data_IF_850539365861
#
_entry.id   IF_850539365861
#
_cell.length_a   1.000
_cell.length_b   1.000
_cell.length_c   1.000
_cell.angle_alpha   90.00
_cell.angle_beta   90.00
_cell.angle_gamma   90.00
#
_symmetry.space_group_name_H-M   'P 1'
#
loop_
_entity.id
_entity.type
_entity.pdbx_description
1 polymer ?
#
# COMPACT_ATOMS: atom_id res chain seq x y z
N UNK A 1 1.59 -43.41 -11.78
CA UNK A 1 1.92 -42.35 -11.52
C UNK A 1 0.97 -41.87 -10.39
N UNK A 2 0.49 -42.12 -9.51
CA UNK A 2 -0.40 -41.31 -8.50
C UNK A 2 -0.42 -39.26 -8.91
N UNK A 3 -1.08 -38.91 -9.55
CA UNK A 3 -0.72 -37.25 -9.30
C UNK A 3 -0.61 -36.67 -7.68
N UNK A 4 0.34 -36.55 -7.31
CA UNK A 4 0.67 -36.14 -5.88
C UNK A 4 -0.89 -34.51 -5.77
N UNK A 5 -1.86 -34.95 -4.91
CA UNK A 5 -2.43 -34.24 -5.02
C UNK A 5 -2.41 -32.68 -3.67
N UNK A 6 -2.11 -32.33 -4.54
CA UNK A 6 -1.48 -30.62 -3.79
C UNK A 6 -2.66 -30.25 -2.55
N UNK A 7 -2.21 -30.29 -1.86
CA UNK A 7 -3.04 -29.72 -0.01
C UNK A 7 -2.90 -28.33 -0.52
N UNK A 8 -4.32 -27.57 -0.36
CA UNK A 8 -4.86 -26.55 -0.70
C UNK A 8 -5.76 -26.07 0.58
N UNK A 9 -5.32 -25.42 0.87
CA UNK A 9 -6.34 -24.82 2.02
C UNK A 9 -6.82 -23.01 1.22
N UNK A 10 -8.67 -22.77 1.43
CA UNK A 10 -9.05 -22.03 0.60
C UNK A 10 -10.14 -21.18 1.50
N UNK A 11 -10.24 -19.61 1.73
CA UNK A 11 -11.09 -18.83 1.95
C UNK A 11 -11.74 -18.43 1.63
N UNK A 12 -13.58 -18.29 1.26
CA UNK A 12 -14.28 -17.93 0.82
C UNK A 12 -14.43 -16.22 0.97
N UNK A 13 -14.63 -15.26 -0.13
CA UNK A 13 -15.08 -14.12 0.13
C UNK A 13 -16.21 -13.57 0.89
N UNK A 14 -16.22 -12.95 1.57
CA UNK A 14 -17.28 -12.34 2.38
C UNK A 14 -18.01 -11.62 1.54
N UNK A 15 -17.74 -11.48 0.27
CA UNK A 15 -18.69 -10.76 -0.70
C UNK A 15 -19.08 -11.71 -2.16
N UNK A 16 -19.00 -12.79 -1.53
CA UNK A 16 -19.19 -13.52 -2.64
C UNK A 16 -17.94 -13.39 -4.28
N UNK A 17 -16.69 -12.71 -3.57
CA UNK A 17 -15.82 -12.96 -4.88
C UNK A 17 -15.10 -14.21 -5.13
N UNK A 18 -14.30 -14.33 -6.18
CA UNK A 18 -13.40 -16.00 -6.29
C UNK A 18 -12.91 -16.52 -4.94
N UNK A 19 -12.57 -16.88 -4.30
CA UNK A 19 -11.60 -17.71 -3.48
C UNK A 19 -10.51 -17.48 -3.54
N UNK A 20 -9.93 -17.62 -2.25
CA UNK A 20 -8.20 -17.22 -2.08
C UNK A 20 -7.90 -18.78 -1.62
N UNK A 21 -6.99 -18.97 -2.63
CA UNK A 21 -6.48 -20.30 -2.88
C UNK A 21 -4.84 -20.52 -2.11
N UNK A 22 -4.70 -21.29 -1.19
CA UNK A 22 -2.97 -21.28 -0.31
C UNK A 22 -2.63 -22.75 -0.58
N UNK A 23 -1.42 -22.57 -1.24
CA UNK A 23 -0.37 -24.10 -1.21
C UNK A 23 -0.35 -24.62 -0.34
N UNK A 24 -0.22 -25.73 0.08
CA UNK A 24 0.55 -26.35 1.54
C UNK A 24 1.74 -27.26 0.53
N UNK A 25 3.05 -27.19 1.41
CA UNK A 25 3.09 -25.91 2.57
C UNK A 25 2.83 -24.92 2.56
N UNK A 26 2.43 -23.84 3.60
CA UNK A 26 2.53 -22.16 3.47
C UNK A 26 3.62 -21.90 3.42
N UNK A 27 3.83 -20.79 2.67
CA UNK A 27 4.97 -19.81 2.37
C UNK A 27 5.45 -19.51 3.81
N UNK A 28 6.89 -19.36 4.35
CA UNK A 28 7.15 -18.80 5.33
C UNK A 28 8.36 -18.23 4.72
N UNK A 29 8.37 -16.71 4.80
CA UNK A 29 9.28 -16.39 4.54
C UNK A 29 10.85 -16.48 5.35
N UNK A 30 11.94 -16.21 4.71
CA UNK A 30 13.06 -16.18 5.35
C UNK A 30 13.49 -14.84 5.66
N UNK A 31 14.24 -14.65 6.98
CA UNK A 31 14.93 -13.28 7.41
C UNK A 31 14.79 -12.37 8.09
N UNK A 32 14.34 -11.18 8.17
CA UNK A 32 14.00 -9.62 8.87
C UNK A 32 12.34 -9.68 8.46
N UNK A 33 12.23 -10.30 7.32
CA UNK A 33 10.82 -9.96 6.63
C UNK A 33 9.96 -11.26 6.32
N UNK A 34 9.85 -12.11 7.95
CA UNK A 34 9.20 -13.41 8.11
C UNK A 34 7.82 -12.58 7.93
N UNK A 35 7.32 -13.01 6.35
CA UNK A 35 5.56 -13.69 6.28
C UNK A 35 5.64 -14.92 6.71
N UNK A 36 4.16 -15.51 7.24
CA UNK A 36 4.07 -16.73 7.88
C UNK A 36 2.40 -16.88 6.76
N UNK A 37 2.06 -17.72 6.21
CA UNK A 37 1.42 -17.75 5.40
C UNK A 37 -0.11 -18.21 6.22
N UNK A 38 0.35 -18.94 7.27
CA UNK A 38 -0.97 -19.55 8.64
C UNK A 38 -1.14 -17.88 8.53
N UNK A 39 -0.11 -17.31 9.64
CA UNK A 39 -0.66 -15.87 10.29
C UNK A 39 -1.61 -15.13 9.56
N UNK A 40 -1.47 -15.36 8.12
CA UNK A 40 -1.95 -14.24 7.09
C UNK A 40 -3.57 -15.36 7.00
N UNK A 41 -3.42 -16.15 7.08
CA UNK A 41 -5.16 -17.28 7.20
C UNK A 41 -5.76 -16.39 7.92
N UNK A 42 -5.36 -16.75 9.19
CA UNK A 42 -5.89 -16.36 10.87
C UNK A 42 -6.03 -14.66 11.09
N UNK A 43 -5.04 -14.02 10.26
CA UNK A 43 -5.47 -12.77 10.30
C UNK A 43 -6.63 -11.90 9.33
N UNK A 44 -6.60 -12.68 8.08
CA UNK A 44 -7.53 -12.45 6.86
C UNK A 44 -9.37 -12.85 7.56
N UNK A 45 -9.08 -14.12 8.43
CA UNK A 45 -10.26 -14.59 9.39
C UNK A 45 -10.61 -13.31 10.16
N UNK A 46 -9.52 -12.99 10.60
CA UNK A 46 -9.85 -11.90 11.99
C UNK A 46 -10.55 -10.52 11.65
N UNK A 47 -9.80 -10.26 10.15
CA UNK A 47 -10.46 -8.97 9.69
C UNK A 47 -11.84 -8.84 8.77
N UNK A 48 -11.79 -9.87 8.53
CA UNK A 48 -13.40 -10.75 7.82
C UNK A 48 -14.71 -10.42 9.27
N UNK A 49 -14.46 -10.69 10.10
CA UNK A 49 -14.71 -10.83 11.78
C UNK A 49 -15.44 -9.22 11.83
N UNK A 50 -13.92 -8.61 11.64
CA UNK A 50 -14.54 -6.80 12.48
C UNK A 50 -14.73 -6.39 11.44
N UNK A 51 -15.36 -6.94 10.40
CA UNK A 51 -15.59 -5.82 9.44
C UNK A 51 -16.75 -6.34 8.73
N UNK A 52 -17.20 -7.34 9.25
CA UNK A 52 -18.66 -8.41 9.27
C UNK A 52 -18.97 -8.76 10.32
N UNK A 53 -19.35 -7.75 11.51
CA UNK A 53 -19.50 -8.54 12.80
C UNK A 53 -20.88 -9.48 13.23
N UNK A 54 -21.62 -9.57 12.13
CA UNK A 54 -22.28 -11.15 12.76
C UNK A 54 -21.63 -12.14 12.25
N UNK A 55 -20.33 -12.01 11.68
CA UNK A 55 -19.92 -13.68 11.93
C UNK A 55 -19.24 -13.54 13.04
N UNK A 56 -18.98 -12.70 14.01
CA UNK A 56 -18.10 -12.94 15.07
C UNK A 56 -19.02 -14.06 16.00
N UNK A 57 -20.34 -14.09 16.54
CA UNK A 57 -20.48 -15.17 17.68
C UNK A 57 -20.36 -16.30 16.49
N UNK A 58 -20.45 -16.89 15.02
CA UNK A 58 -20.30 -18.17 14.51
C UNK A 58 -18.72 -18.78 14.99
N UNK A 59 -18.00 -17.50 14.49
CA UNK A 59 -16.36 -17.95 14.53
C UNK A 59 -15.64 -17.54 16.16
N UNK A 60 -16.10 -17.05 16.84
CA UNK A 60 -15.46 -16.40 18.00
C UNK A 60 -15.23 -17.96 19.18
N UNK A 61 -16.48 -18.21 18.87
CA UNK A 61 -16.40 -19.41 20.39
C UNK A 61 -15.30 -20.41 20.54
N UNK A 62 -14.87 -20.66 19.34
CA UNK A 62 -13.69 -21.58 19.29
C UNK A 62 -12.77 -22.42 18.36
N UNK A 63 -12.76 -21.32 17.54
CA UNK A 63 -12.10 -21.29 16.36
C UNK A 63 -10.42 -20.95 16.09
N UNK A 64 -10.00 -19.73 16.48
CA UNK A 64 -8.64 -19.32 16.38
C UNK A 64 -8.09 -19.69 18.00
N UNK A 65 -8.47 -19.83 18.87
CA UNK A 65 -7.93 -20.12 19.91
C UNK A 65 -6.79 -21.55 20.14
N UNK A 66 -7.17 -22.41 19.10
CA UNK A 66 -7.24 -24.03 19.20
C UNK A 66 -6.04 -24.41 18.07
N UNK A 67 -5.80 -23.36 17.23
CA UNK A 67 -5.56 -23.87 15.80
C UNK A 67 -4.32 -23.66 15.72
N UNK A 68 -3.60 -25.43 15.57
CA UNK A 68 -2.12 -25.55 14.78
C UNK A 68 -2.06 -24.89 13.53
N UNK A 69 -1.22 -23.99 13.45
CA UNK A 69 -0.55 -23.56 12.46
C UNK A 69 0.08 -24.20 11.41
N UNK A 70 0.95 -25.12 12.29
CA UNK A 70 2.02 -25.91 11.81
C UNK A 70 1.10 -27.50 11.05
N UNK A 71 -0.28 -27.32 11.25
CA UNK A 71 -0.62 -28.79 10.98
C UNK A 71 -1.65 -28.59 9.98
N UNK A 72 -1.94 -28.71 9.11
CA UNK A 72 -2.23 -28.90 7.80
C UNK A 72 -4.07 -29.50 7.79
N UNK A 73 -4.67 -30.28 8.58
CA UNK A 73 -5.99 -30.80 9.26
C UNK A 73 -6.76 -29.51 9.84
N UNK A 74 -5.34 -29.05 11.16
CA UNK A 74 -6.15 -28.11 11.83
C UNK A 74 -6.27 -27.06 11.03
N UNK A 75 -5.70 -25.98 10.19
CA UNK A 75 -5.74 -25.22 9.52
C UNK A 75 -6.98 -25.37 8.17
N UNK A 76 -7.25 -26.44 7.89
CA UNK A 76 -8.09 -27.17 7.21
C UNK A 76 -9.24 -27.01 7.88
N UNK A 77 -9.60 -27.45 9.32
CA UNK A 77 -11.16 -27.54 9.84
C UNK A 77 -11.37 -26.24 10.36
N UNK A 78 -10.38 -24.95 10.19
CA UNK A 78 -10.47 -23.17 10.14
C UNK A 78 -11.04 -22.92 9.46
N UNK A 79 -10.48 -23.70 8.30
CA UNK A 79 -10.79 -22.55 6.81
C UNK A 79 -12.47 -22.90 6.86
N UNK A 80 -12.69 -24.52 6.62
CA UNK A 80 -13.65 -25.07 6.48
C UNK A 80 -14.73 -24.46 7.45
N UNK A 81 -14.70 -24.43 8.67
CA UNK A 81 -15.73 -23.38 9.52
C UNK A 81 -15.73 -22.15 9.00
N UNK A 82 -14.87 -21.54 8.31
CA UNK A 82 -15.14 -20.03 7.77
C UNK A 82 -15.75 -19.99 7.06
N UNK A 83 -15.73 -20.85 5.69
CA UNK A 83 -16.36 -20.73 4.37
C UNK A 83 -17.69 -20.85 4.54
N UNK A 84 -17.90 -22.10 5.68
CA UNK A 84 -19.26 -22.28 5.98
C UNK A 84 -20.41 -21.43 6.16
N UNK A 85 -19.51 -20.41 7.56
CA UNK A 85 -20.41 -19.27 7.64
C UNK A 85 -20.45 -18.42 6.53
N UNK A 86 -19.66 -17.74 5.81
CA UNK A 86 -19.44 -17.15 4.61
C UNK A 86 -20.26 -17.42 3.90
N UNK A 87 -20.95 -18.81 3.18
CA UNK A 87 -21.56 -19.35 2.47
C UNK A 87 -22.84 -18.89 3.10
N UNK A 88 -23.48 -19.31 4.31
CA UNK A 88 -24.57 -18.53 4.89
C UNK A 88 -24.72 -17.36 4.42
N UNK A 89 -23.86 -16.90 5.14
CA UNK A 89 -23.94 -15.00 5.12
C UNK A 89 -23.94 -14.37 4.20
N UNK A 90 -23.39 -14.81 2.94
CA UNK A 90 -23.46 -14.77 1.60
C UNK A 90 -25.35 -14.65 0.33
N UNK A 91 -25.18 -16.40 1.41
CA UNK A 91 -26.72 -16.54 1.33
C UNK A 91 -27.71 -15.45 1.34
N UNK A 92 -28.02 -15.51 2.55
CA UNK A 92 -28.60 -14.16 3.60
C UNK A 92 -28.62 -12.94 2.92
N UNK A 93 -27.43 -12.56 2.41
CA UNK A 93 -27.08 -11.24 2.09
C UNK A 93 -27.27 -10.66 0.66
N UNK A 94 -27.49 -11.71 0.04
CA UNK A 94 -26.95 -11.69 -1.55
C UNK A 94 -27.66 -10.06 -2.76
N UNK A 95 -26.66 -9.39 -2.90
CA UNK A 95 -26.69 -8.26 -3.46
C UNK A 95 -26.74 -6.98 -2.82
N UNK A 96 -27.09 -7.23 -1.22
CA UNK A 96 -27.03 -6.06 -0.58
C UNK A 96 -25.81 -5.22 0.04
N UNK A 97 -24.50 -6.24 -0.14
CA UNK A 97 -23.11 -5.18 0.09
C UNK A 97 -22.87 -3.93 -1.01
N UNK A 98 -22.71 -3.30 -0.38
CA UNK A 98 -22.17 -1.69 -1.10
C UNK A 98 -20.89 -1.53 -0.20
N UNK A 99 -19.93 -1.19 -1.70
CA UNK A 99 -18.26 -1.32 -1.56
C UNK A 99 -18.05 -0.25 -0.68
N UNK A 100 -17.41 0.14 0.76
CA UNK A 100 -17.11 1.12 0.94
C UNK A 100 -15.59 1.31 1.19
N UNK A 101 -15.20 2.20 1.12
CA UNK A 101 -13.35 2.51 2.18
C UNK A 101 -12.93 1.43 2.99
N UNK A 102 -11.76 0.80 2.90
CA UNK A 102 -11.41 -0.14 3.73
C UNK A 102 -11.47 0.66 5.50
N UNK A 103 -11.28 0.07 6.24
CA UNK A 103 -10.57 0.52 7.53
C UNK A 103 -8.91 1.28 7.87
N UNK A 104 -8.70 1.80 8.60
CA UNK A 104 -7.02 1.36 8.56
C UNK A 104 -6.53 0.33 8.83
N UNK A 105 -6.84 -0.20 9.76
CA UNK A 105 -6.65 -1.60 10.06
C UNK A 105 -6.37 -2.85 9.10
N UNK A 106 -7.92 -2.72 8.37
CA UNK A 106 -7.79 -3.43 7.29
C UNK A 106 -7.31 -3.60 6.07
N UNK A 107 -7.19 -1.95 5.52
CA UNK A 107 -5.83 -1.77 4.55
C UNK A 107 -4.62 -1.91 4.57
N UNK A 108 -4.17 -1.94 6.07
CA UNK A 108 -2.78 -2.18 6.39
C UNK A 108 -2.36 -3.79 6.22
N UNK A 109 -3.83 -4.57 6.58
CA UNK A 109 -3.68 -6.21 6.01
C UNK A 109 -3.93 -6.27 4.64
N UNK A 110 -4.36 -5.41 3.79
CA UNK A 110 -4.77 -5.75 2.55
C UNK A 110 -2.92 -5.52 1.79
N UNK A 111 -2.56 -4.30 2.09
CA UNK A 111 -1.52 -3.78 1.63
C UNK A 111 -0.17 -4.88 2.20
N UNK A 112 -0.26 -5.40 3.50
CA UNK A 112 0.84 -6.14 3.52
C UNK A 112 0.30 -7.73 2.77
N UNK A 113 -0.55 -8.08 2.68
CA UNK A 113 -0.57 -9.49 2.04
C UNK A 113 -0.39 -8.85 0.33
N UNK A 114 -0.69 -7.78 -0.20
CA UNK A 114 -0.18 -7.60 -1.53
C UNK A 114 1.56 -7.80 -1.63
N UNK A 115 2.06 -7.29 -0.92
CA UNK A 115 3.13 -6.98 -0.73
C UNK A 115 3.52 -8.23 -0.74
N UNK A 116 3.60 -9.58 0.51
CA UNK A 116 4.04 -10.73 0.50
C UNK A 116 3.63 -11.64 -0.84
N UNK A 117 2.65 -11.56 -1.47
CA UNK A 117 2.25 -12.05 -2.60
C UNK A 117 3.08 -10.96 -4.03
N UNK A 118 3.52 -9.97 -3.94
CA UNK A 118 3.87 -9.64 -5.31
C UNK A 118 6.00 -8.79 -5.09
N UNK A 119 5.93 -9.07 -3.86
CA UNK A 119 7.73 -9.09 -3.72
C UNK A 119 8.05 -10.20 -3.37
N UNK A 120 8.91 -10.73 -4.79
CA UNK A 120 9.67 -12.17 -4.19
C UNK A 120 10.64 -12.21 -3.49
N UNK A 121 11.34 -11.47 -3.48
CA UNK A 121 12.96 -11.14 -3.38
C UNK A 121 13.34 -9.76 -2.80
N UNK A 122 12.76 -9.41 -1.72
CA UNK A 122 13.07 -8.49 -0.89
C UNK A 122 14.23 -7.81 -0.65
N UNK A 123 14.90 -8.77 -0.20
CA UNK A 123 16.56 -8.25 -0.47
C UNK A 123 16.76 -7.81 -1.39
N UNK A 124 16.72 -7.85 -2.40
CA UNK A 124 17.35 -7.05 -3.97
C UNK A 124 16.70 -6.06 -4.04
N UNK A 125 15.70 -5.41 -3.53
CA UNK A 125 15.21 -4.05 -2.82
C UNK A 125 16.17 -3.23 -2.40
N UNK A 126 16.75 -4.08 -1.17
CA UNK A 126 18.07 -3.10 -0.30
C UNK A 126 19.36 -2.46 -1.21
N UNK A 127 19.55 -2.61 -2.26
CA UNK A 127 20.82 -2.28 -3.07
C UNK A 127 21.10 -0.77 -3.03
N UNK A 128 20.54 0.38 -2.30
CA UNK A 128 21.08 1.39 -1.56
C UNK A 128 21.77 1.24 -0.52
N UNK A 129 22.80 1.80 -0.95
CA UNK A 129 24.25 1.78 -0.47
C UNK A 129 24.57 1.29 0.89
N UNK A 130 25.81 0.69 1.44
CA UNK A 130 25.98 0.02 2.52
C UNK A 130 26.16 1.58 3.78
N UNK A 131 25.79 1.34 4.75
CA UNK A 131 25.48 2.87 5.86
C UNK A 131 24.28 3.49 6.20
N UNK A 132 23.41 2.90 5.57
CA UNK A 132 22.09 3.55 6.64
C UNK A 132 21.37 2.42 6.94
N UNK A 133 21.26 2.07 8.49
CA UNK A 133 20.62 1.40 9.22
C UNK A 133 18.99 0.89 9.09
N UNK A 134 18.35 2.15 7.58
CA UNK A 134 17.46 2.04 6.59
C UNK A 134 17.41 1.23 5.50
N UNK A 135 17.04 -0.16 5.68
CA UNK A 135 16.67 -0.71 4.73
C UNK A 135 15.71 -0.15 3.80
N UNK A 136 15.85 -0.40 2.55
CA UNK A 136 14.70 0.33 1.74
C UNK A 136 13.87 0.75 1.83
N UNK A 137 13.87 2.16 1.80
CA UNK A 137 12.96 3.38 2.46
C UNK A 137 11.24 3.17 1.71
N UNK A 138 10.83 2.32 2.10
CA UNK A 138 9.07 1.83 2.18
C UNK A 138 9.13 2.49 3.78
N UNK A 139 8.43 3.83 3.22
CA UNK A 139 7.56 4.51 4.35
C UNK A 139 6.24 4.13 4.76
N UNK A 140 7.10 3.91 6.09
CA UNK A 140 5.88 3.37 7.10
C UNK A 140 4.48 3.54 6.85
N UNK A 141 3.48 2.59 6.98
CA UNK A 141 2.22 2.70 6.66
C UNK A 141 1.59 3.98 7.69
N UNK A 142 2.15 3.82 9.37
CA UNK A 142 1.66 4.67 9.63
C UNK A 142 1.94 6.33 9.57
N UNK A 143 2.94 6.25 8.90
CA UNK A 143 3.73 7.72 8.19
C UNK A 143 2.85 8.02 7.39
N UNK A 144 2.16 7.44 6.55
CA UNK A 144 1.57 7.61 5.35
C UNK A 144 0.06 7.54 6.18
N UNK A 145 -0.57 7.38 6.90
CA UNK A 145 -1.56 7.28 7.49
C UNK A 145 -1.76 8.80 8.10
N UNK A 146 -0.77 9.25 9.26
CA UNK A 146 -0.62 10.44 9.43
C UNK A 146 -0.47 11.53 8.40
N UNK A 147 0.17 11.59 7.58
CA UNK A 147 0.29 12.87 6.51
C UNK A 147 -1.20 12.95 5.76
N UNK A 148 -1.74 11.58 5.57
CA UNK A 148 -3.64 11.48 5.14
C UNK A 148 -4.21 12.22 6.04
N UNK A 149 -3.84 12.33 7.73
CA UNK A 149 -5.03 13.19 8.34
C UNK A 149 -4.27 14.62 8.30
N UNK A 150 -3.20 14.84 7.86
CA UNK A 150 -3.07 16.09 7.86
C UNK A 150 -2.63 17.17 6.73
N UNK A 151 -3.01 16.15 5.62
CA UNK A 151 -2.73 17.07 4.09
C UNK A 151 -4.79 17.46 3.74
N UNK A 152 -5.88 16.60 4.05
CA UNK A 152 -7.12 16.70 4.59
C UNK A 152 -7.29 16.90 2.60
N UNK A 153 -6.88 15.21 2.05
CA UNK A 153 -7.11 15.35 0.45
C UNK A 153 -8.40 15.32 -0.03
N UNK A 154 -8.74 16.04 -0.74
CA UNK A 154 -10.63 16.24 -1.76
C UNK A 154 -10.12 15.64 -2.71
N UNK A 155 -11.53 15.44 -3.34
CA UNK A 155 -11.90 14.58 -5.07
C UNK A 155 -11.52 15.33 -5.97
N UNK A 156 -10.84 16.48 -5.59
CA UNK A 156 -10.20 17.63 -6.80
C UNK A 156 -8.45 17.26 -6.73
N UNK A 157 -7.98 16.76 -5.71
CA UNK A 157 -6.77 16.37 -5.67
C UNK A 157 -5.83 15.30 -6.53
N UNK A 158 -4.85 15.48 -7.34
CA UNK A 158 -4.48 15.04 -7.82
C UNK A 158 -3.12 14.33 -7.06
N UNK A 159 -2.51 13.25 -6.61
CA UNK A 159 -1.45 12.81 -5.59
C UNK A 159 -0.52 11.87 -6.38
N UNK A 160 0.60 12.74 -6.30
CA UNK A 160 1.59 11.77 -7.29
C UNK A 160 2.87 11.55 -6.08
N UNK A 161 3.51 10.21 -6.71
CA UNK A 161 4.64 9.70 -5.66
C UNK A 161 6.01 9.99 -6.93
N UNK A 162 6.80 10.58 -6.13
CA UNK A 162 8.28 10.37 -6.87
C UNK A 162 9.35 9.56 -6.80
N UNK A 163 9.28 8.38 -6.98
CA UNK A 163 10.32 7.31 -6.84
C UNK A 163 9.38 6.36 -5.93
N UNK A 164 8.23 6.27 -6.52
CA UNK A 164 7.06 5.12 -6.05
C UNK A 164 7.52 4.00 -5.60
N UNK A 165 8.68 3.15 -5.49
CA UNK A 165 9.39 2.22 -5.54
C UNK A 165 8.42 0.89 -5.87
N UNK A 166 7.59 -0.05 -5.12
CA UNK A 166 7.00 -1.27 -5.53
C UNK A 166 5.21 -0.94 -5.62
N UNK A 167 5.07 0.82 -5.17
CA UNK A 167 3.87 1.26 -5.25
C UNK A 167 2.86 1.45 -3.82
N UNK A 168 3.63 0.89 -2.67
CA UNK A 168 2.77 1.15 -1.55
C UNK A 168 2.00 2.09 -1.22
N UNK A 169 2.06 3.27 -1.01
CA UNK A 169 1.93 4.35 -0.78
C UNK A 169 0.81 5.17 -1.77
N UNK A 170 1.09 4.67 -2.93
CA UNK A 170 0.08 5.03 -3.82
C UNK A 170 -1.40 4.72 -4.02
N UNK A 171 -1.26 2.90 -3.81
CA UNK A 171 -2.10 1.82 -3.34
C UNK A 171 -2.59 2.34 -2.19
N UNK A 172 -2.51 2.75 -0.75
CA UNK A 172 -2.70 3.37 0.51
C UNK A 172 -3.40 4.47 0.28
N UNK A 173 -3.04 5.74 -0.94
CA UNK A 173 -3.19 6.66 -0.94
C UNK A 173 -4.68 6.60 -1.94
N UNK A 174 -4.60 5.68 -2.52
CA UNK A 174 -6.42 5.18 -3.44
C UNK A 174 -7.34 4.57 -2.28
N UNK A 175 -6.86 3.64 -1.60
CA UNK A 175 -7.69 3.29 -0.67
C UNK A 175 -7.96 3.95 0.67
N UNK A 176 -7.31 5.09 0.91
CA UNK A 176 -7.57 5.99 2.04
C UNK A 176 -8.24 7.10 2.27
N UNK A 177 -8.14 7.95 0.70
CA UNK A 177 -8.73 9.17 0.08
C UNK A 177 -9.60 8.79 -0.39
N UNK A 178 -10.21 10.34 -1.33
CA UNK A 178 -10.90 10.34 -2.37
C UNK A 178 -10.34 11.33 -3.62
N UNK A 179 -9.34 11.41 -3.82
CA UNK A 179 -7.93 11.95 -4.56
C UNK A 179 -8.81 11.27 -6.17
N UNK A 180 -8.57 12.68 -6.83
CA UNK A 180 -9.32 12.51 -8.59
C UNK A 180 -7.98 10.96 -8.95
N UNK A 181 -7.31 10.86 -8.82
CA UNK A 181 -6.36 9.94 -9.04
C UNK A 181 -4.68 9.83 -8.00
N UNK A 182 -4.29 8.81 -7.85
CA UNK A 182 -3.24 8.69 -7.08
C UNK A 182 -2.27 8.24 -8.19
N UNK A 183 -0.96 8.83 -8.68
CA UNK A 183 -0.30 8.64 -9.53
C UNK A 183 1.74 8.58 -8.92
N UNK A 184 2.03 7.33 -9.62
CA UNK A 184 3.10 7.32 -8.86
C UNK A 184 4.03 6.51 -10.27
N UNK A 185 5.60 6.97 -9.70
CA UNK A 185 6.40 6.94 -11.06
C UNK A 185 7.59 6.82 -10.72
N UNK A 186 8.12 5.08 -11.13
CA UNK A 186 9.90 4.16 -10.17
C UNK A 186 10.48 4.08 -11.55
N UNK A 187 11.72 4.66 -11.26
CA UNK A 187 12.34 4.59 -12.61
C UNK A 187 13.23 3.04 -12.44
N UNK A 188 13.51 2.34 -10.92
CA UNK A 188 14.25 0.81 -11.20
C UNK A 188 13.51 -0.02 -11.89
N UNK A 189 13.81 -0.74 -12.53
CA UNK A 189 13.64 -1.93 -13.26
C UNK A 189 12.47 -2.96 -12.26
N UNK A 190 13.60 -2.80 -11.32
CA UNK A 190 13.16 -4.29 -10.26
C UNK A 190 11.81 -3.70 -9.36
N UNK A 191 11.70 -2.54 -8.76
CA UNK A 191 10.66 -2.35 -7.89
C UNK A 191 9.56 -2.06 -9.15
N UNK A 192 9.93 -1.41 -10.05
CA UNK A 192 8.72 -1.49 -10.98
C UNK A 192 8.11 -2.56 -11.68
N UNK A 193 9.26 -3.57 -11.63
CA UNK A 193 8.15 -4.91 -12.07
C UNK A 193 7.50 -5.59 -11.29
N UNK A 194 8.06 -5.33 -9.98
CA UNK A 194 6.81 -6.07 -8.85
C UNK A 194 5.65 -5.01 -8.67
N UNK A 195 5.86 -3.61 -8.71
CA UNK A 195 4.31 -2.68 -8.88
C UNK A 195 3.52 -3.67 -9.99
N UNK A 196 4.05 -3.77 -10.90
CA UNK A 196 2.96 -4.31 -12.05
C UNK A 196 2.18 -5.95 -11.28
N UNK A 197 3.09 -6.12 -10.68
CA UNK A 197 2.55 -7.55 -9.90
C UNK A 197 1.42 -7.33 -8.58
N UNK A 198 2.07 -6.30 -7.84
CA UNK A 198 1.30 -5.48 -6.60
C UNK A 198 -0.30 -4.31 -7.02
N UNK A 199 -0.04 -4.38 -8.19
CA UNK A 199 -1.68 -3.52 -8.85
C UNK A 199 -2.58 -4.54 -8.72
N UNK A 200 -2.17 -6.26 -9.79
CA UNK A 200 -2.91 -6.92 -10.10
C UNK A 200 -3.59 -7.93 -8.21
N UNK A 201 -2.89 -7.96 -7.73
CA UNK A 201 -2.82 -8.75 -6.66
C UNK A 201 -3.82 -7.85 -5.70
N UNK A 202 -3.24 -6.16 -5.41
CA UNK A 202 -4.17 -5.35 -4.50
C UNK A 202 -5.63 -4.76 -5.06
N UNK A 203 -5.53 -4.97 -6.77
CA UNK A 203 -7.43 -5.41 -7.04
C UNK A 203 -8.28 -6.59 -7.20
N UNK A 204 -7.35 -7.62 -6.55
CA UNK A 204 -7.96 -8.97 -6.64
C UNK A 204 -8.23 -8.81 -5.06
N UNK A 205 -7.30 -8.26 -4.24
CA UNK A 205 -7.90 -8.22 -2.39
C UNK A 205 -9.01 -7.37 -2.00
N UNK A 206 -8.99 -6.33 -2.44
CA UNK A 206 -9.83 -4.90 -2.66
C UNK A 206 -11.21 -5.17 -3.26
N UNK A 207 -10.85 -6.12 -4.09
CA UNK A 207 -12.15 -7.27 -4.33
C UNK A 207 -13.29 -8.39 -3.76
N UNK A 208 -11.84 -9.32 -3.39
CA UNK A 208 -12.09 -10.23 -2.04
C UNK A 208 -13.07 -10.13 -1.37
N UNK A 209 -12.21 -8.29 -0.62
CA UNK A 209 -13.10 -8.03 1.03
C UNK A 209 -13.99 -7.22 0.22
N UNK A 210 -14.64 -6.92 -0.61
CA UNK A 210 -15.43 -6.10 -1.34
C UNK A 210 -15.53 -4.45 -1.50
N UNK A 211 -14.54 -3.50 -1.04
CA UNK A 211 -13.91 -2.64 -0.71
C UNK A 211 -13.37 -1.89 -1.76
N UNK A 212 -14.22 -0.87 -1.80
CA UNK A 212 -13.67 0.51 -2.81
C UNK A 212 -12.00 0.68 -3.00
N UNK A 213 -11.58 1.45 -4.33
CA UNK A 213 -10.41 2.05 -4.39
C UNK A 213 -10.62 3.50 -5.05
N UNK A 214 -10.14 4.66 -4.71
CA UNK A 214 -9.75 5.40 -5.52
C UNK A 214 -8.88 4.86 -7.09
N UNK A 215 -9.26 5.94 -7.96
CA UNK A 215 -7.88 5.61 -9.57
C UNK A 215 -6.94 5.54 -9.24
N UNK A 216 -5.81 4.66 -9.70
CA UNK A 216 -4.63 5.18 -9.15
C UNK A 216 -3.98 4.37 -10.71
N UNK A 217 -2.61 4.65 -10.76
CA UNK A 217 -2.17 4.18 -11.87
C UNK A 217 -0.18 4.50 -10.93
N UNK A 218 0.81 3.01 -11.33
CA UNK A 218 1.85 3.14 -10.96
C UNK A 218 2.67 2.65 -12.49
N UNK A 219 3.39 3.33 -13.02
CA UNK A 219 4.36 3.62 -13.79
C UNK A 219 5.68 3.58 -13.94
N UNK A 220 6.54 2.95 -14.99
CA UNK A 220 7.99 2.77 -15.14
C UNK A 220 8.51 4.11 -15.75
N UNK A 221 9.04 4.78 -15.32
CA UNK A 221 9.86 6.36 -15.43
C UNK A 221 10.85 6.98 -15.26
N UNK A 222 11.78 8.28 -15.50
CA UNK A 222 11.56 9.49 -14.88
C UNK A 222 11.19 10.13 -14.41
N UNK A 223 10.93 10.57 -12.97
CA UNK A 223 10.16 11.66 -13.06
C UNK A 223 11.31 13.04 -13.10
N UNK A 224 12.54 12.99 -13.48
CA UNK A 224 13.41 14.24 -13.75
C UNK A 224 13.10 14.62 -15.31
N UNK A 225 12.94 13.37 -16.18
CA UNK A 225 12.74 13.66 -17.76
C UNK A 225 11.69 14.54 -18.12
N UNK A 226 11.53 15.05 -18.92
CA UNK A 226 9.91 16.27 -19.74
C UNK A 226 8.78 14.69 -19.95
N UNK A 227 8.82 13.87 -20.37
CA UNK A 227 8.33 12.54 -20.39
C UNK A 227 6.49 12.89 -19.52
N UNK A 228 7.36 13.09 -17.90
CA UNK A 228 6.15 12.81 -16.75
C UNK A 228 6.06 14.44 -16.33
N UNK A 229 6.54 15.57 -16.76
CA UNK A 229 6.55 16.90 -16.13
C UNK A 229 5.40 17.23 -16.13
N UNK A 230 4.47 17.16 -17.58
CA UNK A 230 3.48 17.39 -17.21
C UNK A 230 2.18 16.81 -16.39
N UNK A 231 2.18 15.34 -15.61
CA UNK A 231 1.86 15.17 -14.61
C UNK A 231 2.21 15.30 -13.62
N UNK A 232 3.43 16.16 -13.40
CA UNK A 232 3.98 16.15 -11.97
C UNK A 232 3.33 17.51 -12.11
N UNK A 233 3.55 18.26 -13.00
CA UNK A 233 3.41 19.84 -12.86
C UNK A 233 1.22 20.07 -12.49
N UNK A 234 0.54 18.62 -12.97
CA UNK A 234 -0.87 18.73 -12.43
C UNK A 234 -1.25 18.35 -11.14
N UNK A 235 -0.01 18.46 -10.13
CA UNK A 235 -0.19 17.25 -8.92
C UNK A 235 -0.54 18.39 -8.17
N UNK A 236 -1.63 18.39 -7.32
CA UNK A 236 -2.09 19.29 -6.09
C UNK A 236 -1.30 18.68 -4.49
N UNK A 237 -1.01 17.47 -4.75
CA UNK A 237 -0.02 16.82 -3.58
C UNK A 237 1.21 15.62 -3.74
N UNK A 238 2.23 16.45 -3.50
CA UNK A 238 3.89 15.58 -3.98
C UNK A 238 4.04 14.82 -2.61
N UNK A 239 4.28 13.36 -3.15
CA UNK A 239 5.02 12.69 -1.78
C UNK A 239 6.37 12.31 -2.51
N UNK A 240 6.95 12.55 -1.79
CA UNK A 240 8.79 11.69 -2.15
C UNK A 240 9.82 12.04 -0.95
N UNK A 241 9.88 10.45 -0.84
CA UNK A 241 10.96 10.03 0.36
C UNK A 241 12.54 10.54 -0.29
N UNK A 242 13.11 11.47 -0.23
CA UNK A 242 14.01 12.08 -0.50
C UNK A 242 15.40 11.87 0.32
N UNK A 243 15.47 10.85 1.19
CA UNK A 243 15.89 10.45 2.45
C UNK A 243 17.53 10.14 1.51
N UNK A 244 17.49 9.57 0.74
CA UNK A 244 18.90 8.67 0.09
C UNK A 244 19.40 9.33 -1.21
N UNK A 245 18.66 10.95 -1.60
CA UNK A 245 18.42 11.89 -2.79
C UNK A 245 19.99 12.51 -2.50
N UNK A 246 20.75 12.55 -3.28
CA UNK A 246 21.84 13.44 -4.03
C UNK A 246 21.20 14.86 -4.15
N UNK A 247 22.53 15.81 -3.79
CA UNK A 247 22.30 17.32 -4.16
C UNK A 247 21.35 17.76 -5.34
N UNK A 248 21.90 16.88 -6.35
CA UNK A 248 21.89 16.93 -7.80
C UNK A 248 20.22 16.72 -8.09
N UNK A 249 19.72 15.31 -7.43
CA UNK A 249 18.09 15.32 -7.76
C UNK A 249 17.19 16.22 -6.96
N UNK A 250 17.93 16.28 -5.67
CA UNK A 250 17.31 17.57 -5.02
C UNK A 250 17.30 18.98 -5.97
N UNK A 251 18.58 19.07 -6.53
CA UNK A 251 18.08 20.56 -7.23
C UNK A 251 17.38 20.07 -8.39
N UNK A 252 17.18 19.61 -8.92
CA UNK A 252 15.93 19.11 -9.82
C UNK A 252 14.85 19.03 -9.91
N UNK A 253 14.41 18.41 -8.48
CA UNK A 253 13.22 18.32 -7.79
C UNK A 253 12.23 19.75 -7.65
N UNK A 254 13.68 20.52 -6.83
CA UNK A 254 13.09 22.18 -6.59
C UNK A 254 12.85 22.48 -7.86
N UNK A 255 13.61 22.46 -8.92
CA UNK A 255 13.18 23.33 -10.21
C UNK A 255 11.95 22.68 -10.95
N UNK A 256 11.73 21.33 -10.90
CA UNK A 256 9.92 21.04 -10.95
C UNK A 256 9.44 21.59 -10.03
N UNK A 257 9.57 21.73 -8.98
CA UNK A 257 8.19 21.57 -8.02
C UNK A 257 7.88 23.45 -8.04
N UNK A 258 8.86 24.23 -8.71
CA UNK A 258 8.23 25.60 -8.87
C UNK A 258 7.55 26.24 -10.33
N UNK A 259 7.27 24.74 -10.91
CA UNK A 259 6.15 24.78 -11.95
C UNK A 259 4.69 24.20 -11.78
N UNK A 260 4.85 24.31 -10.31
CA UNK A 260 3.69 23.32 -9.26
C UNK A 260 2.42 24.54 -9.50
N UNK A 261 1.38 24.50 -9.55
CA UNK A 261 0.44 25.35 -8.92
C UNK A 261 -0.09 25.94 -8.00
N UNK A 262 -0.07 27.17 -7.73
CA UNK A 262 -0.15 27.66 -6.07
C UNK A 262 -1.25 26.89 -5.20
N UNK A 263 -0.49 26.50 -3.91
CA UNK A 263 -1.33 25.24 -3.30
C UNK A 263 -1.05 24.16 -3.01
N UNK A 264 0.21 23.76 -4.09
CA UNK A 264 0.38 22.27 -4.07
C UNK A 264 1.20 22.17 -2.54
N UNK A 265 0.96 21.00 -2.36
CA UNK A 265 1.68 20.24 -0.82
C UNK A 265 2.65 19.18 -1.47
N UNK A 266 3.85 19.90 -0.81
CA UNK A 266 4.63 19.04 -1.06
C UNK A 266 5.15 18.49 0.58
N UNK A 267 5.26 16.57 0.24
CA UNK A 267 5.64 15.76 1.59
C UNK A 267 6.99 15.50 1.47
N UNK A 268 7.67 15.79 1.94
CA UNK A 268 9.32 14.85 1.77
C UNK A 268 9.83 14.65 3.13
N UNK A 269 10.60 13.62 3.41
CA UNK A 269 11.26 13.25 3.96
C UNK A 269 12.67 13.89 4.78
N UNK A 270 13.15 14.62 3.63
CA UNK A 270 14.10 15.56 4.07
C UNK A 270 13.74 17.33 3.35
N UNK A 271 13.87 18.39 4.12
CA UNK A 271 13.49 19.60 3.52
C UNK A 271 13.92 19.70 2.35
N UNK A 272 13.68 20.29 1.30
CA UNK A 272 13.77 21.43 0.46
C UNK A 272 13.96 22.96 0.88
N UNK A 273 13.92 23.23 1.66
CA UNK A 273 14.04 24.44 2.45
C UNK A 273 14.24 24.87 3.65
N UNK A 274 15.28 25.80 3.93
CA UNK A 274 15.56 25.78 5.52
C UNK A 274 14.00 26.08 6.28
N UNK A 275 13.69 26.03 7.74
CA UNK A 275 12.59 26.21 7.93
C UNK A 275 12.12 27.88 8.37
N UNK A 276 13.58 28.26 8.86
CA UNK A 276 13.27 30.06 9.05
C UNK A 276 13.58 31.07 7.75
N UNK A 277 13.25 30.07 6.82
CA UNK A 277 13.63 30.85 5.57
C UNK A 277 12.77 32.28 5.36
N UNK A 278 13.62 33.22 5.39
CA UNK A 278 13.12 34.94 5.29
C UNK A 278 13.74 35.12 4.26
N UNK A 279 12.65 35.49 3.33
CA UNK A 279 13.14 36.45 1.85
C UNK A 279 13.76 37.53 2.07
N UNK A 280 14.68 37.67 1.76
CA UNK A 280 16.02 39.19 1.61
C UNK A 280 16.28 38.92 0.11
N UNK A 281 16.93 41.04 -0.39
CA UNK A 281 17.13 40.89 -1.30
C UNK A 281 18.38 40.27 -2.30
N UNK A 282 19.33 39.87 -1.03
CA UNK A 282 20.40 38.71 -1.62
C UNK A 282 19.93 37.43 -2.18
N UNK A 283 18.49 37.19 -2.34
CA UNK A 283 17.68 35.62 -1.86
C UNK A 283 16.50 35.85 -3.71
N UNK A 284 16.09 36.81 -4.08
CA UNK A 284 15.07 36.90 -4.48
C UNK A 284 15.55 36.60 -5.85
N UNK A 285 16.39 36.35 -6.59
CA UNK A 285 16.74 35.73 -7.72
C UNK A 285 16.48 33.73 -7.52
N UNK A 286 16.13 33.65 -6.70
CA UNK A 286 15.80 31.91 -5.67
C UNK A 286 14.95 31.56 -5.84
N UNK A 287 14.34 30.53 -6.34
CA UNK A 287 13.17 30.28 -6.87
C UNK A 287 12.27 29.16 -4.95
N UNK A 288 13.27 28.93 -4.05
CA UNK A 288 12.83 29.09 -2.62
C UNK A 288 11.85 30.21 -2.23
N UNK A 289 11.31 31.68 -2.81
CA UNK A 289 10.56 32.23 -2.55
C UNK A 289 9.05 31.84 -2.62
N UNK A 290 8.83 30.61 -3.26
CA UNK A 290 6.85 29.78 -3.59
C UNK A 290 6.78 28.76 -2.77
N UNK A 291 8.36 28.28 -2.03
CA UNK A 291 7.59 27.16 -0.89
C UNK A 291 7.78 27.70 0.62
N UNK A 292 6.44 27.91 1.34
CA UNK A 292 6.32 27.60 2.49
C UNK A 292 6.42 26.32 3.29
N UNK A 293 7.84 26.49 3.63
CA UNK A 293 7.94 25.12 4.82
C UNK A 293 7.55 24.70 6.14
N UNK A 294 7.03 24.21 6.63
CA UNK A 294 6.27 23.66 8.24
C UNK A 294 6.85 22.48 7.76
N UNK A 295 7.54 22.37 9.98
CA UNK A 295 7.47 21.11 10.64
C UNK A 295 6.25 20.95 11.00
N UNK A 296 5.42 19.92 10.52
CA UNK A 296 3.96 19.50 11.63
C UNK A 296 4.41 18.62 12.31
N UNK A 297 5.34 18.28 13.68
CA UNK A 297 5.08 17.46 14.43
C UNK A 297 4.14 16.47 15.10
#
# INVERSE_FOLDING_TARGET
MLSDRKMELTLHSPVGAEAAVYQWPLLSGRGSDKHDGALEIVETIRWVMEDFPELKLPLENNILSNCDTKNFDSMKKLCDKFNRAIDTMVQLNKGLHKPDFPSRGLLRHIIQQTYNQSVIEPEKLNVYQPFSPFVYGETSYDLICRMIDQINATPDDVFVDLGSGVGQVVLQMAAATQCKICWGVEKADLPSKYAETMIIVFKKWMKWYGKKHGEYRLVKGDFLTDEHREKITQATIVFVNNFAFGPTVDHALKERFADLKDGARIVSSKSFCPLNFRITDRNLSGRKHFIRTSIRK
#
